data_IF_261722417568
#
_entry.id   IF_261722417568
#
_cell.length_a   1.000
_cell.length_b   1.000
_cell.length_c   1.000
_cell.angle_alpha   90.00
_cell.angle_beta   90.00
_cell.angle_gamma   90.00
#
_symmetry.space_group_name_H-M   'P 1'
#
loop_
_entity.id
_entity.type
_entity.pdbx_description
1 polymer ?
#
# COMPACT_ATOMS: atom_id res chain seq x y z
N UNK A 1 5.10 -11.27 6.41
CA UNK A 1 4.08 -11.16 6.35
C UNK A 1 3.71 -9.82 6.25
N UNK A 2 4.01 -8.65 6.65
CA UNK A 2 3.73 -7.19 6.63
C UNK A 2 3.98 -6.81 5.14
N UNK A 3 4.98 -7.05 4.14
CA UNK A 3 5.39 -6.92 3.03
C UNK A 3 4.17 -7.49 2.35
N UNK A 4 4.10 -9.07 2.02
CA UNK A 4 2.90 -9.72 1.44
C UNK A 4 1.70 -9.20 1.98
N UNK A 5 1.36 -8.40 2.62
CA UNK A 5 -0.46 -8.04 3.05
C UNK A 5 -0.29 -7.29 2.17
N UNK A 6 1.04 -5.75 1.65
CA UNK A 6 0.79 -4.67 0.87
C UNK A 6 0.76 -5.73 -0.63
N UNK A 7 1.51 -6.27 -0.65
CA UNK A 7 1.14 -7.08 -2.06
C UNK A 7 0.03 -7.61 -2.24
N UNK A 8 -0.20 -8.32 -1.45
CA UNK A 8 -2.08 -9.05 -1.53
C UNK A 8 -2.61 -8.02 -1.85
N UNK A 9 -2.92 -6.47 -1.03
CA UNK A 9 -3.87 -5.54 -1.08
C UNK A 9 -3.73 -4.98 -2.45
N UNK A 10 -2.18 -4.84 -2.87
CA UNK A 10 -2.48 -4.41 -3.96
C UNK A 10 -2.81 -5.06 -5.32
N UNK A 11 -2.74 -6.12 -4.90
CA UNK A 11 -3.16 -7.24 -6.06
C UNK A 11 -4.88 -7.31 -6.31
N UNK A 12 -5.89 -7.46 -4.93
CA UNK A 12 -7.04 -7.18 -5.02
C UNK A 12 -7.73 -5.83 -5.70
N UNK A 13 -7.16 -5.03 -5.36
CA UNK A 13 -7.62 -3.89 -5.75
C UNK A 13 -7.05 -3.53 -7.28
N UNK A 14 -6.31 -4.10 -7.52
CA UNK A 14 -5.68 -3.89 -9.22
C UNK A 14 -6.80 -5.13 -10.12
N UNK A 15 -7.12 -6.14 -9.58
CA UNK A 15 -8.01 -7.12 -10.41
C UNK A 15 -8.59 -7.20 -11.18
N UNK A 16 -9.62 -6.00 -10.54
CA UNK A 16 -10.80 -6.03 -11.95
C UNK A 16 -10.84 -5.40 -13.33
N UNK A 17 -9.23 -4.55 -13.08
CA UNK A 17 -8.81 -3.96 -14.19
C UNK A 17 -7.47 -4.23 -14.58
N UNK A 18 -7.04 -5.29 -14.44
CA UNK A 18 -5.75 -6.10 -14.89
C UNK A 18 -5.82 -6.53 -15.86
N UNK A 19 -6.69 -7.15 -16.71
CA UNK A 19 -6.67 -7.49 -17.65
C UNK A 19 -6.11 -6.22 -18.64
N UNK A 20 -7.54 -5.15 -18.80
CA UNK A 20 -7.57 -3.79 -19.37
C UNK A 20 -6.50 -3.22 -19.56
N UNK A 21 -5.60 -3.37 -18.39
CA UNK A 21 -3.53 -2.96 -18.23
C UNK A 21 -3.09 -3.83 -19.60
N UNK A 22 -2.85 -4.82 -19.30
CA UNK A 22 -2.57 -6.47 -20.54
C UNK A 22 -2.49 -5.79 -21.32
N UNK A 23 -4.15 -5.20 -22.60
CA UNK A 23 -4.53 -5.48 -23.57
C UNK A 23 -4.03 -3.95 -23.83
N UNK A 24 -3.61 -3.08 -22.93
CA UNK A 24 -3.29 -2.08 -23.08
C UNK A 24 -2.04 -1.67 -23.64
N UNK A 25 -1.02 -2.50 -23.16
CA UNK A 25 0.50 -2.69 -23.41
C UNK A 25 1.05 -2.27 -24.70
N UNK A 26 0.36 -3.36 -25.92
CA UNK A 26 0.91 -3.25 -26.91
C UNK A 26 0.64 -2.19 -27.53
N UNK A 27 -0.23 -1.24 -27.26
CA UNK A 27 -0.87 0.17 -27.50
C UNK A 27 0.40 1.34 -27.23
N UNK A 28 0.72 1.23 -26.18
CA UNK A 28 1.61 1.88 -25.69
C UNK A 28 3.25 1.62 -25.02
N UNK A 29 3.41 0.57 -25.32
CA UNK A 29 4.98 0.23 -25.40
C UNK A 29 5.91 0.85 -26.19
N UNK A 30 5.81 1.73 -27.18
CA UNK A 30 6.41 2.02 -28.34
C UNK A 30 7.12 3.67 -27.35
N UNK A 31 5.80 4.23 -26.78
CA UNK A 31 6.01 5.83 -26.11
C UNK A 31 6.45 5.60 -24.89
N UNK A 32 7.26 6.96 -24.54
CA UNK A 32 7.80 7.22 -23.62
C UNK A 32 7.66 6.46 -21.97
N UNK A 33 8.37 6.38 -21.73
CA UNK A 33 8.13 5.78 -20.12
C UNK A 33 7.23 6.23 -19.48
N UNK A 34 7.28 7.64 -19.06
CA UNK A 34 6.44 8.58 -18.43
C UNK A 34 5.13 8.65 -18.82
N UNK A 35 5.26 8.39 -20.44
CA UNK A 35 3.81 8.48 -21.07
C UNK A 35 2.97 7.36 -20.66
N UNK A 36 3.57 5.88 -20.53
CA UNK A 36 3.07 4.98 -20.32
C UNK A 36 2.46 4.69 -19.28
N UNK A 37 3.48 4.98 -17.96
CA UNK A 37 3.12 4.77 -16.81
C UNK A 37 1.88 5.17 -16.36
N UNK A 38 1.59 6.71 -16.81
CA UNK A 38 0.48 7.75 -17.01
C UNK A 38 -0.93 6.95 -17.67
N UNK A 39 -0.48 7.00 -18.86
CA UNK A 39 -1.30 5.42 -19.97
C UNK A 39 -2.39 4.27 -18.87
N UNK A 40 -1.32 3.54 -18.40
CA UNK A 40 -1.41 2.75 -17.42
C UNK A 40 -2.27 2.78 -16.03
N UNK A 41 -1.61 3.87 -15.54
CA UNK A 41 -2.48 4.43 -14.15
C UNK A 41 -3.82 4.59 -14.45
N UNK A 42 -3.99 5.47 -16.01
CA UNK A 42 -5.45 5.99 -15.88
C UNK A 42 -6.42 4.56 -16.30
N UNK A 43 -5.36 3.58 -17.24
CA UNK A 43 -6.70 2.00 -17.54
C UNK A 43 -6.79 1.17 -15.84
N UNK A 44 -5.67 1.58 -14.99
CA UNK A 44 -6.23 1.24 -13.50
C UNK A 44 -6.98 1.57 -12.79
N UNK A 45 -7.38 2.73 -12.96
CA UNK A 45 -8.10 3.81 -11.89
C UNK A 45 -7.12 4.30 -10.73
N UNK A 46 -5.80 3.73 -10.88
CA UNK A 46 -5.00 4.33 -9.72
C UNK A 46 -3.76 5.03 -10.14
N UNK A 47 -3.31 5.57 -9.38
CA UNK A 47 -2.14 6.12 -8.94
C UNK A 47 -0.73 5.55 -9.56
N UNK A 48 -1.13 3.85 -9.43
CA UNK A 48 -0.08 2.60 -9.72
C UNK A 48 -0.64 1.64 -10.87
N UNK A 49 0.22 0.78 -11.22
CA UNK A 49 -0.66 -0.62 -12.05
C UNK A 49 0.56 -1.84 -11.55
N UNK A 50 0.06 -2.54 -12.56
CA UNK A 50 1.18 -4.01 -12.35
C UNK A 50 0.55 -4.23 -13.97
N UNK A 51 2.24 -4.40 -14.47
CA UNK A 51 1.74 -4.79 -15.67
C UNK A 51 2.17 -6.19 -16.18
N UNK A 52 3.08 -6.94 -15.11
CA UNK A 52 2.99 -8.50 -15.20
C UNK A 52 2.08 -9.20 -15.41
N UNK A 53 1.92 -10.05 -16.36
CA UNK A 53 1.25 -11.33 -16.58
C UNK A 53 0.53 -12.34 -15.32
N UNK A 54 0.86 -11.75 -14.13
CA UNK A 54 0.89 -12.54 -13.21
C UNK A 54 -0.22 -12.20 -11.88
N UNK A 55 -0.93 -12.49 -11.51
CA UNK A 55 -1.43 -12.61 -9.98
C UNK A 55 -1.38 -13.44 -8.86
N UNK A 56 -1.88 -13.36 -7.78
CA UNK A 56 -1.95 -15.07 -6.89
C UNK A 56 -2.38 -15.99 -7.47
N UNK A 57 -3.29 -16.28 -8.23
CA UNK A 57 -3.69 -17.27 -8.78
C UNK A 57 -2.94 -17.58 -9.46
N UNK A 58 -2.25 -17.14 -10.55
CA UNK A 58 -1.33 -17.53 -11.70
C UNK A 58 0.08 -17.80 -10.70
N UNK A 59 0.38 -17.18 -9.31
CA UNK A 59 1.67 -17.68 -8.73
C UNK A 59 1.21 -19.24 -8.41
N UNK A 60 0.27 -19.46 -7.66
CA UNK A 60 -0.11 -20.77 -7.02
C UNK A 60 -0.26 -21.84 -8.25
N UNK A 61 -0.54 -21.54 -9.65
CA UNK A 61 -0.82 -22.74 -10.72
C UNK A 61 0.57 -23.29 -10.82
N UNK A 62 1.84 -22.35 -10.70
CA UNK A 62 3.09 -22.48 -10.92
C UNK A 62 3.85 -22.89 -10.16
N UNK A 63 4.16 -23.70 -9.00
CA UNK A 63 4.65 -24.09 -7.41
C UNK A 63 6.51 -24.07 -8.00
N UNK A 64 6.55 -24.69 -8.96
CA UNK A 64 8.22 -24.86 -9.62
C UNK A 64 8.48 -23.59 -9.84
N UNK A 65 8.22 -22.44 -10.50
CA UNK A 65 8.77 -21.19 -10.56
C UNK A 65 8.27 -20.32 -9.98
N UNK A 66 7.91 -20.66 -8.63
CA UNK A 66 6.98 -19.64 -7.96
C UNK A 66 7.54 -18.49 -7.52
N UNK A 67 8.64 -18.72 -6.99
CA UNK A 67 10.14 -17.72 -6.99
C UNK A 67 10.37 -16.68 -7.72
N UNK A 68 10.72 -17.40 -9.17
CA UNK A 68 11.08 -16.40 -10.57
C UNK A 68 9.73 -15.51 -10.58
N UNK A 69 8.31 -16.29 -10.55
CA UNK A 69 7.34 -15.82 -11.22
C UNK A 69 6.73 -14.48 -10.22
N UNK A 70 6.83 -14.86 -8.87
CA UNK A 70 6.77 -13.64 -7.87
C UNK A 70 7.71 -12.76 -8.08
N UNK A 71 8.84 -12.50 -8.55
CA UNK A 71 10.00 -11.75 -8.84
C UNK A 71 9.39 -10.78 -9.96
N UNK A 72 8.56 -11.45 -10.76
CA UNK A 72 8.51 -11.11 -11.83
C UNK A 72 7.04 -10.25 -12.13
N UNK A 73 6.10 -10.78 -10.94
CA UNK A 73 5.01 -10.07 -10.37
C UNK A 73 5.03 -8.46 -9.78
N UNK A 74 6.28 -8.49 -8.76
CA UNK A 74 6.41 -7.66 -7.99
C UNK A 74 7.38 -6.85 -8.71
N UNK A 75 8.36 -6.41 -9.75
CA UNK A 75 8.43 -6.45 -11.33
C UNK A 75 8.06 -5.65 -11.74
N UNK A 76 6.61 -6.06 -12.37
CA UNK A 76 5.97 -5.40 -12.74
C UNK A 76 5.00 -4.42 -12.37
N UNK A 77 5.00 -4.13 -11.24
CA UNK A 77 4.20 -2.71 -10.42
C UNK A 77 5.18 -1.37 -11.27
N UNK A 78 4.61 -0.37 -11.32
CA UNK A 78 4.72 0.78 -11.60
C UNK A 78 6.00 1.36 -11.09
N UNK A 79 6.59 2.45 -11.23
CA UNK A 79 7.73 3.02 -10.81
C UNK A 79 7.76 2.85 -9.16
N UNK A 80 6.61 3.85 -9.22
CA UNK A 80 6.20 4.62 -7.82
C UNK A 80 5.86 3.21 -6.55
N UNK A 81 5.09 2.63 -6.74
CA UNK A 81 4.83 1.17 -6.58
C UNK A 81 5.77 -0.10 -6.24
N UNK A 82 6.67 0.06 -7.01
CA UNK A 82 8.04 -0.63 -7.03
C UNK A 82 9.07 -0.07 -5.97
N UNK A 83 9.49 1.31 -6.38
CA UNK A 83 9.95 2.13 -4.78
C UNK A 83 9.53 1.44 -3.41
N UNK A 84 8.42 1.85 -3.60
CA UNK A 84 8.27 1.25 -1.89
C UNK A 84 8.20 0.24 -1.59
N UNK A 85 8.32 -0.88 -2.55
CA UNK A 85 8.45 -2.56 -1.95
C UNK A 85 9.99 -2.85 -2.46
N UNK A 86 10.89 -2.25 -2.84
CA UNK A 86 12.39 -1.92 -2.59
C UNK A 86 12.46 -2.31 -1.14
N UNK A 87 12.25 -1.21 -0.71
CA UNK A 87 12.18 -1.23 0.93
C UNK A 87 12.00 -2.30 1.77
N UNK A 88 11.12 -2.88 1.21
CA UNK A 88 10.94 -4.22 2.45
C UNK A 88 11.98 -5.54 1.62
N UNK A 89 13.26 -5.39 0.99
CA UNK A 89 13.85 -6.22 0.41
C UNK A 89 13.46 -7.38 0.66
N UNK A 90 12.38 -7.61 -0.89
CA UNK A 90 11.52 -9.32 -1.06
C UNK A 90 12.62 -10.00 -1.59
N UNK A 91 13.66 -9.66 -2.65
CA UNK A 91 14.46 -10.51 -3.13
C UNK A 91 14.83 -11.37 -1.80
N UNK A 92 15.32 -10.78 -0.81
CA UNK A 92 16.34 -11.50 0.44
C UNK A 92 15.15 -12.51 0.66
N UNK A 93 14.28 -12.10 0.97
CA UNK A 93 12.95 -12.89 1.82
C UNK A 93 12.58 -14.03 1.15
N UNK A 94 12.55 -13.64 -0.24
CA UNK A 94 12.06 -15.01 -1.48
C UNK A 94 13.18 -16.12 -1.14
N UNK A 95 14.22 -15.56 -1.85
CA UNK A 95 15.64 -16.16 -1.10
C UNK A 95 15.83 -17.76 -0.13
N UNK A 96 15.19 -17.00 0.87
CA UNK A 96 15.03 -17.61 2.63
C UNK A 96 14.00 -18.95 2.22
N UNK A 97 12.91 -17.91 1.79
CA UNK A 97 11.72 -19.22 1.71
C UNK A 97 11.76 -20.11 0.59
N UNK A 98 12.57 -19.91 -0.47
CA UNK A 98 12.43 -20.78 -1.62
C UNK A 98 13.29 -21.84 -1.49
N UNK A 99 12.64 -22.62 -0.69
CA UNK A 99 13.59 -23.68 -0.21
C UNK A 99 12.81 -25.17 -0.69
N UNK A 100 13.08 -25.99 -1.82
CA UNK A 100 12.75 -27.15 -2.26
C UNK A 100 12.03 -27.75 -1.07
N UNK A 101 13.13 -28.47 0.52
CA UNK A 101 12.23 -29.42 1.22
C UNK A 101 11.40 -28.59 1.93
N UNK A 102 11.05 -27.67 1.84
CA UNK A 102 9.53 -27.05 2.73
C UNK A 102 8.51 -26.87 2.24
N UNK A 103 8.85 -26.19 1.04
CA UNK A 103 7.50 -25.54 0.16
C UNK A 103 6.84 -24.81 0.57
N UNK A 104 7.93 -23.64 1.49
CA UNK A 104 7.40 -22.52 2.37
C UNK A 104 7.13 -21.53 1.74
N UNK A 105 7.94 -20.89 0.63
CA UNK A 105 6.96 -19.66 -0.20
C UNK A 105 6.06 -20.36 -0.67
N UNK A 106 5.46 -21.69 -1.50
CA UNK A 106 4.53 -21.67 -1.91
C UNK A 106 3.15 -21.83 -1.04
N UNK A 107 3.45 -22.04 0.15
CA UNK A 107 2.78 -22.28 0.89
C UNK A 107 2.13 -20.57 1.74
N UNK A 108 3.30 -19.85 1.90
CA UNK A 108 2.98 -18.37 2.20
C UNK A 108 2.09 -17.32 1.31
N UNK A 109 2.61 -17.76 -0.11
CA UNK A 109 1.99 -16.98 -1.18
C UNK A 109 0.15 -17.58 -1.15
N UNK A 110 0.21 -18.71 -1.36
CA UNK A 110 -1.18 -19.58 -1.00
C UNK A 110 -2.00 -18.96 0.10
N UNK A 111 -1.16 -18.93 1.21
CA UNK A 111 -2.35 -18.32 2.53
C UNK A 111 -2.74 -16.96 2.16
N UNK A 112 -1.57 -15.90 1.32
CA UNK A 112 -2.08 -14.87 0.87
C UNK A 112 -2.76 -14.69 0.05
N UNK A 113 -3.16 -15.62 -1.02
CA UNK A 113 -4.51 -15.50 -1.84
C UNK A 113 -5.79 -15.96 -1.84
N UNK A 114 -5.50 -16.73 -0.16
CA UNK A 114 -7.01 -17.09 0.12
C UNK A 114 -7.66 -15.91 0.95
N UNK A 115 -6.89 -14.81 1.51
CA UNK A 115 -6.94 -13.32 2.31
C UNK A 115 -8.27 -12.57 1.02
N UNK A 116 -9.09 -12.11 0.93
CA UNK A 116 -9.69 -10.98 0.38
C UNK A 116 -9.67 -9.88 0.90
N UNK A 117 -8.78 -8.78 -0.03
CA UNK A 117 -8.79 -7.47 0.58
C UNK A 117 -9.36 -6.57 -0.07
N UNK A 118 -10.27 -6.75 -0.74
CA UNK A 118 -10.75 -5.96 -1.86
C UNK A 118 -11.98 -4.65 -1.50
N UNK A 119 -12.53 -5.32 -0.76
CA UNK A 119 -13.53 -4.37 -0.01
C UNK A 119 -12.85 -3.47 0.99
N UNK A 120 -11.46 -3.73 1.98
CA UNK A 120 -11.30 -2.74 2.95
C UNK A 120 -10.64 -1.61 2.71
N UNK A 121 -11.80 -0.57 3.63
CA UNK A 121 -10.90 0.55 3.66
C UNK A 121 -9.64 1.18 3.70
N UNK A 122 -9.28 2.47 3.72
CA UNK A 122 -7.82 2.38 3.99
C UNK A 122 -7.19 2.62 5.30
N UNK A 123 -8.66 3.41 6.03
CA UNK A 123 -8.46 3.26 7.74
C UNK A 123 -8.77 1.88 8.30
N UNK A 124 -9.31 1.05 7.83
CA UNK A 124 -9.20 -0.41 8.15
C UNK A 124 -7.68 -1.44 7.86
N UNK A 125 -7.40 -0.91 6.25
CA UNK A 125 -5.64 -1.33 6.59
C UNK A 125 -4.92 -0.63 7.57
N UNK A 126 -5.00 0.60 7.52
CA UNK A 126 -4.52 1.15 8.72
C UNK A 126 -3.89 0.36 10.37
N UNK A 127 -5.41 -0.53 10.55
CA UNK A 127 -5.65 -1.04 11.82
C UNK A 127 -4.70 -2.20 11.68
N UNK A 128 -5.35 -2.73 10.51
CA UNK A 128 -4.14 -4.54 10.37
C UNK A 128 -2.71 -4.06 10.24
N UNK A 129 -2.11 -3.15 9.71
CA UNK A 129 -0.85 -2.77 9.51
C UNK A 129 -0.22 -2.84 11.16
N UNK A 130 -0.86 -1.65 11.84
CA UNK A 130 -0.74 -1.36 12.96
C UNK A 130 -0.84 -2.86 14.52
N UNK A 131 -2.23 -3.75 14.28
CA UNK A 131 -1.42 -4.72 14.55
C UNK A 131 -0.83 -5.46 14.28
N UNK A 132 -0.22 -5.68 13.63
CA UNK A 132 0.67 -6.40 12.38
C UNK A 132 2.14 -6.23 12.98
N UNK A 133 2.53 -4.92 13.20
CA UNK A 133 3.67 -4.17 13.66
C UNK A 133 3.93 -4.41 15.12
N UNK A 134 2.13 -4.43 15.90
CA UNK A 134 2.55 -4.54 17.84
C UNK A 134 3.03 -5.66 17.57
N UNK A 135 1.99 -6.88 17.33
CA UNK A 135 2.71 -8.57 17.72
C UNK A 135 4.02 -8.58 16.91
N UNK A 136 4.60 -8.17 16.26
CA UNK A 136 6.13 -8.58 15.70
C UNK A 136 6.75 -7.71 16.78
N UNK A 137 6.51 -6.41 17.29
CA UNK A 137 7.30 -5.99 18.23
C UNK A 137 7.13 -6.79 19.56
N UNK A 138 5.88 -7.44 20.08
CA UNK A 138 5.97 -8.50 21.06
C UNK A 138 6.68 -9.22 20.86
N UNK A 139 6.73 -9.85 20.05
CA UNK A 139 7.64 -10.88 19.37
C UNK A 139 8.62 -10.74 19.88
N UNK A 140 8.96 -9.89 19.06
CA UNK A 140 10.62 -9.40 19.09
C UNK A 140 11.38 -9.08 20.79
N UNK A 141 10.59 -9.05 21.71
CA UNK A 141 10.75 -7.81 22.69
C UNK A 141 10.69 -7.08 22.62
N UNK A 142 11.04 -6.08 21.78
CA UNK A 142 10.57 -4.62 21.44
C UNK A 142 9.90 -4.04 21.95
N UNK A 143 10.32 -2.69 23.00
CA UNK A 143 8.94 -1.92 23.50
C UNK A 143 7.82 -1.35 22.37
N UNK A 144 6.52 -2.03 22.13
CA UNK A 144 5.90 -1.74 21.10
C UNK A 144 5.31 -0.37 21.57
N UNK A 145 5.59 0.62 22.65
CA UNK A 145 5.09 2.28 22.84
C UNK A 145 6.10 2.99 21.65
N UNK A 146 6.90 2.33 21.22
CA UNK A 146 8.64 2.70 20.36
C UNK A 146 8.28 2.80 19.06
N UNK A 147 6.82 2.15 18.20
CA UNK A 147 6.90 2.06 17.00
C UNK A 147 5.95 2.88 16.62
N UNK A 148 4.78 3.30 17.43
CA UNK A 148 3.43 3.69 16.75
C UNK A 148 2.80 4.06 17.75
N UNK A 149 1.91 5.39 17.50
CA UNK A 149 0.90 6.19 18.06
C UNK A 149 -0.49 5.44 17.87
N UNK A 150 -1.05 4.89 18.97
CA UNK A 150 -2.71 4.72 18.75
C UNK A 150 -3.47 5.39 18.25
N UNK A 151 -4.44 4.94 17.33
CA UNK A 151 -5.17 5.32 16.26
C UNK A 151 -5.91 6.36 16.97
N UNK A 152 -6.33 5.88 18.02
CA UNK A 152 -8.03 6.61 19.14
C UNK A 152 -7.08 8.06 19.61
N UNK A 153 -5.54 8.20 20.29
CA UNK A 153 -5.27 8.91 20.62
C UNK A 153 -4.82 9.97 19.31
N UNK A 154 -4.46 9.12 17.96
CA UNK A 154 -4.22 10.04 16.74
C UNK A 154 -5.38 10.60 16.44
N UNK A 155 -6.86 9.68 16.86
CA UNK A 155 -8.01 10.89 16.25
C UNK A 155 -8.16 11.97 17.29
N UNK A 156 -7.84 11.53 18.38
CA UNK A 156 -8.63 12.31 19.75
C UNK A 156 -7.65 13.87 19.17
N UNK A 157 -5.91 13.64 18.53
CA UNK A 157 -5.23 14.92 18.71
C UNK A 157 -5.78 15.55 17.41
N UNK A 158 -5.90 14.87 16.55
CA UNK A 158 -6.44 15.76 15.29
C UNK A 158 -7.71 16.39 15.58
N UNK A 159 -8.54 15.98 16.23
CA UNK A 159 -9.95 16.37 16.30
C UNK A 159 -9.54 17.61 17.48
N UNK A 160 -8.41 17.84 18.39
CA UNK A 160 -8.03 18.84 19.04
C UNK A 160 -7.88 19.69 18.05
N UNK A 161 -6.77 19.52 16.81
CA UNK A 161 -5.98 19.96 16.41
C UNK A 161 -6.68 20.65 14.99
N UNK A 162 -7.97 20.14 14.90
CA UNK A 162 -8.81 21.35 13.66
C UNK A 162 -10.15 22.17 14.32
N UNK A 163 -10.03 21.71 15.66
CA UNK A 163 -11.17 22.18 16.48
C UNK A 163 -11.61 23.50 16.23
N UNK A 164 -10.73 24.56 16.24
CA UNK A 164 -10.82 26.13 16.00
C UNK A 164 -10.70 26.60 14.40
N UNK A 165 -10.25 25.59 13.29
CA UNK A 165 -10.30 25.95 11.98
C UNK A 165 -11.58 25.21 11.30
N UNK A 166 -12.36 24.50 11.93
CA UNK A 166 -13.56 23.75 11.37
C UNK A 166 -14.29 24.69 10.30
N UNK A 167 -14.65 25.32 10.75
CA UNK A 167 -15.54 26.49 9.90
C UNK A 167 -14.56 27.11 8.76
N UNK A 168 -13.43 27.28 8.41
CA UNK A 168 -12.66 27.57 7.59
C UNK A 168 -11.66 26.43 6.65
N UNK A 169 -11.71 25.23 7.40
CA UNK A 169 -11.96 24.07 6.47
C UNK A 169 -13.18 23.55 5.43
N UNK A 170 -14.17 23.92 5.74
CA UNK A 170 -15.30 23.75 5.09
C UNK A 170 -15.76 24.80 4.51
N UNK A 171 -14.81 25.68 3.74
CA UNK A 171 -15.13 26.49 2.69
C UNK A 171 -14.70 26.22 1.56
N UNK A 172 -15.54 26.48 0.50
CA UNK A 172 -14.96 25.62 -0.93
C UNK A 172 -13.82 26.29 -1.31
N UNK A 173 -12.77 25.38 -2.10
CA UNK A 173 -11.73 25.99 -2.42
C UNK A 173 -10.53 25.88 -1.68
N UNK A 174 -11.08 25.68 -0.14
CA UNK A 174 -9.59 25.44 0.63
C UNK A 174 -8.72 24.83 0.23
N UNK A 175 -7.55 25.38 0.59
CA UNK A 175 -6.05 24.74 0.27
C UNK A 175 -5.51 25.29 1.71
N UNK A 176 -4.67 23.91 2.58
CA UNK A 176 -4.12 24.13 3.41
C UNK A 176 -3.33 22.86 3.70
N UNK A 177 -2.33 23.43 4.34
CA UNK A 177 -1.11 22.55 4.54
C UNK A 177 -0.70 21.79 6.24
N UNK A 178 -0.80 20.71 6.33
CA UNK A 178 -0.60 20.01 7.40
C UNK A 178 0.93 19.46 7.52
N UNK A 179 1.75 20.04 8.36
CA UNK A 179 2.95 19.29 8.65
C UNK A 179 3.26 19.04 10.04
N UNK A 180 3.79 17.71 9.82
CA UNK A 180 4.34 16.95 11.27
C UNK A 180 6.33 16.73 10.85
N UNK A 181 6.40 17.07 12.19
CA UNK A 181 8.21 17.11 12.04
C UNK A 181 8.59 16.30 12.70
N UNK A 182 7.78 15.19 13.41
CA UNK A 182 8.20 13.72 13.78
C UNK A 182 7.11 13.07 13.75
N UNK A 183 6.74 12.64 12.16
CA UNK A 183 6.05 12.26 11.64
C UNK A 183 6.26 10.34 11.82
N UNK A 184 6.48 10.01 12.48
CA UNK A 184 7.01 8.57 12.45
C UNK A 184 6.67 7.80 11.24
N UNK A 185 5.20 6.97 11.43
CA UNK A 185 4.76 5.97 10.50
C UNK A 185 3.77 7.17 9.40
N UNK A 186 3.70 8.23 9.91
CA UNK A 186 2.57 9.52 9.15
C UNK A 186 1.42 8.82 9.49
N UNK A 187 0.77 8.77 10.61
CA UNK A 187 -0.40 8.46 11.40
C UNK A 187 -1.12 9.05 11.79
N UNK A 188 -0.48 10.80 12.14
CA UNK A 188 -0.96 12.16 12.54
C UNK A 188 -1.20 12.90 10.76
N UNK A 189 -0.95 12.63 10.17
CA UNK A 189 -0.99 13.29 8.28
C UNK A 189 -1.99 12.73 8.09
N UNK A 190 -1.83 11.51 7.92
CA UNK A 190 -3.01 9.97 6.93
C UNK A 190 -4.51 10.54 8.05
N UNK A 191 -4.60 10.46 9.15
CA UNK A 191 -5.68 10.60 9.97
C UNK A 191 -6.39 12.39 9.80
N UNK A 192 -5.10 13.06 9.83
CA UNK A 192 -5.80 14.82 9.47
C UNK A 192 -6.37 14.69 8.02
N UNK A 193 -5.60 13.92 7.06
CA UNK A 193 -6.27 14.08 5.74
C UNK A 193 -7.61 13.37 5.58
N UNK A 194 -7.88 12.72 6.39
CA UNK A 194 -8.78 11.82 6.13
C UNK A 194 -9.95 12.54 7.30
N UNK A 195 -9.82 13.21 7.89
CA UNK A 195 -10.78 14.35 8.89
C UNK A 195 -10.98 15.53 7.99
N UNK A 196 -10.23 16.48 7.20
CA UNK A 196 -10.74 17.36 6.69
C UNK A 196 -11.18 16.70 5.03
N UNK A 197 -11.11 15.73 4.66
CA UNK A 197 -11.96 15.18 3.50
C UNK A 197 -13.22 14.44 3.58
N UNK A 198 -13.16 14.63 5.25
CA UNK A 198 -14.56 13.86 5.74
C UNK A 198 -15.60 15.17 6.05
N UNK A 199 -14.69 16.79 6.63
CA UNK A 199 -15.54 17.85 6.48
C UNK A 199 -15.77 18.18 5.08
N UNK A 200 -14.60 18.08 4.18
CA UNK A 200 -15.00 18.88 2.74
C UNK A 200 -14.04 18.00 1.93
N UNK A 201 -14.88 17.05 1.12
CA UNK A 201 -14.54 16.23 -0.01
C UNK A 201 -13.70 17.32 -1.00
N UNK A 202 -13.96 18.66 -1.35
CA UNK A 202 -13.13 19.26 -2.22
C UNK A 202 -12.39 20.17 -1.54
N UNK A 203 -11.29 20.08 -0.33
CA UNK A 203 -10.64 20.39 0.78
C UNK A 203 -9.35 19.88 -0.18
N UNK A 204 -8.33 20.62 -0.48
CA UNK A 204 -6.95 20.36 -1.15
C UNK A 204 -6.11 20.38 0.64
N UNK A 205 -6.22 19.27 0.88
CA UNK A 205 -5.00 19.58 2.08
C UNK A 205 -3.72 18.76 1.69
N UNK A 206 -2.23 19.54 1.39
CA UNK A 206 -1.26 19.63 1.46
C UNK A 206 0.07 18.71 2.37
N UNK A 207 0.07 17.68 3.17
CA UNK A 207 0.80 16.80 4.20
C UNK A 207 2.05 16.80 3.51
N UNK A 208 2.62 17.12 4.69
CA UNK A 208 4.20 16.85 4.51
C UNK A 208 4.79 16.45 6.06
N UNK A 209 5.59 15.10 6.27
CA UNK A 209 6.38 14.95 6.92
C UNK A 209 7.51 14.77 7.66
N UNK A 210 8.21 14.92 8.47
CA UNK A 210 9.51 14.76 8.86
C UNK A 210 9.72 13.75 9.99
N UNK A 211 10.81 12.63 9.97
CA UNK A 211 11.15 11.73 10.62
C UNK A 211 13.05 12.05 11.27
#
# INVERSE_FOLDING_TARGET
ILPMTVIRRLDCVLEPTKQKVLDSLPKVQTLNEVIIEKSLNRVAGFNFHNRSPFNFDKLIADPNNIALNLRAYINGFSENAREILEYFNFDVQIDKMDDPSTDLLFRVVKSFQEIDLSDMESMEMGYVFEDLIRRFSEQSNETAGEHFTPREVIRLMVNILFIEDRDILTQDGIVRTLYDPACGTGGMLSAGEQYVKELNPDADLKVFGQE
#
